data_IF_438058109996
#
_entry.id   IF_438058109996
#
_cell.length_a   1.000
_cell.length_b   1.000
_cell.length_c   1.000
_cell.angle_alpha   90.00
_cell.angle_beta   90.00
_cell.angle_gamma   90.00
#
_symmetry.space_group_name_H-M   'P 1'
#
loop_
_entity.id
_entity.type
_entity.pdbx_description
1 polymer ?
#
# COMPACT_ATOMS: atom_id res chain seq x y z
N UNK A 1 -24.88 4.46 4.57
CA UNK A 1 -25.35 5.79 4.85
C UNK A 1 -24.12 6.79 5.30
N UNK A 2 -24.62 7.88 5.17
CA UNK A 2 -23.74 8.85 5.50
C UNK A 2 -22.10 8.46 4.52
N UNK A 3 -21.91 8.42 3.29
CA UNK A 3 -20.99 8.07 2.84
C UNK A 3 -20.70 9.52 1.65
N UNK A 4 -19.71 10.12 1.72
CA UNK A 4 -19.18 11.65 1.20
C UNK A 4 -18.03 11.29 0.28
N UNK A 5 -18.40 11.69 -1.10
CA UNK A 5 -17.89 11.20 -2.58
C UNK A 5 -17.23 12.75 -2.88
N UNK A 6 -16.19 13.21 -3.02
CA UNK A 6 -15.51 14.55 -3.41
C UNK A 6 -15.76 14.16 -5.09
N UNK A 7 -15.51 15.49 -5.70
CA UNK A 7 -15.04 15.24 -7.16
C UNK A 7 -14.73 14.98 -8.15
N UNK A 8 -14.92 14.48 -8.89
CA UNK A 8 -13.82 13.67 -10.34
C UNK A 8 -13.05 12.43 -9.63
N UNK A 9 -14.04 11.74 -8.81
CA UNK A 9 -13.92 10.09 -8.70
C UNK A 9 -14.14 9.45 -9.35
N UNK A 10 -13.21 7.99 -9.70
CA UNK A 10 -14.24 7.21 -10.77
C UNK A 10 -14.52 6.11 -9.63
N UNK A 11 -15.73 5.44 -9.51
CA UNK A 11 -15.80 4.43 -8.57
C UNK A 11 -16.89 3.13 -9.17
N UNK A 12 -16.24 1.97 -8.98
CA UNK A 12 -16.82 1.11 -9.40
C UNK A 12 -16.53 -0.37 -8.96
N UNK A 13 -17.28 -1.44 -9.44
CA UNK A 13 -17.01 -2.68 -8.98
C UNK A 13 -16.62 -2.60 -7.31
N UNK A 14 -17.54 -1.98 -6.57
CA UNK A 14 -17.52 -1.75 -4.91
C UNK A 14 -18.13 -1.45 -4.21
N UNK A 15 -17.98 -1.86 -2.66
CA UNK A 15 -18.78 -1.86 -1.75
C UNK A 15 -18.63 -0.98 -0.79
N UNK A 16 -18.85 0.39 -0.33
CA UNK A 16 -18.80 1.22 0.68
C UNK A 16 -19.50 1.59 1.86
N UNK A 17 -19.08 0.84 3.23
CA UNK A 17 -20.08 1.10 4.09
C UNK A 17 -19.97 2.70 4.56
N UNK A 18 -20.90 2.83 5.46
CA UNK A 18 -21.34 4.04 6.44
C UNK A 18 -19.90 4.78 6.37
N UNK A 19 -20.57 6.29 6.73
CA UNK A 19 -19.46 7.28 7.44
C UNK A 19 -18.48 7.03 6.53
N UNK A 20 -18.10 6.74 5.38
CA UNK A 20 -16.95 6.88 4.70
C UNK A 20 -16.47 7.93 3.76
N UNK A 21 -15.64 8.58 4.11
CA UNK A 21 -15.07 9.60 3.02
C UNK A 21 -14.60 9.63 2.09
N UNK A 22 -14.54 9.90 0.93
CA UNK A 22 -13.65 9.44 -0.24
C UNK A 22 -13.23 10.97 -0.71
N UNK A 23 -12.20 11.25 -0.73
CA UNK A 23 -11.26 12.78 -1.41
C UNK A 23 -11.56 12.43 -2.74
N UNK A 24 -11.28 14.29 -3.22
CA UNK A 24 -11.52 14.45 -4.61
C UNK A 24 -10.23 13.59 -5.40
N UNK A 25 -10.88 13.29 -6.76
CA UNK A 25 -9.93 12.27 -7.63
C UNK A 25 -9.40 10.77 -7.12
N UNK A 26 -10.43 10.17 -6.35
CA UNK A 26 -10.19 8.86 -5.77
C UNK A 26 -10.70 8.12 -7.01
N UNK A 27 -9.90 6.70 -7.54
CA UNK A 27 -9.97 6.03 -7.95
C UNK A 27 -10.45 4.47 -7.48
N UNK A 28 -11.72 3.78 -7.94
CA UNK A 28 -11.78 2.61 -6.74
C UNK A 28 -12.44 1.49 -7.86
N UNK A 29 -11.96 0.28 -7.71
CA UNK A 29 -12.19 -0.90 -8.20
C UNK A 29 -11.52 -0.90 -9.66
N UNK A 30 -11.10 -0.12 -10.20
CA UNK A 30 -10.24 -0.03 -11.49
C UNK A 30 -9.41 -1.78 -11.48
N UNK A 31 -9.49 -2.08 -12.51
CA UNK A 31 -8.36 -3.71 -12.92
C UNK A 31 -6.73 -3.13 -12.45
N UNK A 32 -6.68 -4.58 -11.48
CA UNK A 32 -5.16 -4.34 -11.17
C UNK A 32 -4.05 -4.86 -12.08
N UNK A 33 -2.89 -4.88 -11.71
CA UNK A 33 -1.90 -5.07 -13.02
C UNK A 33 -1.77 -6.25 -12.76
N UNK A 34 -1.99 -7.08 -13.16
CA UNK A 34 -2.13 -8.92 -13.21
C UNK A 34 -2.07 -9.56 -14.91
N UNK A 35 -1.00 -10.09 -15.64
CA UNK A 35 -0.84 -10.81 -16.66
C UNK A 35 -0.87 -12.16 -16.66
N UNK A 36 -1.39 -12.89 -17.62
CA UNK A 36 -0.67 -14.41 -17.49
C UNK A 36 0.17 -13.97 -19.05
N UNK A 37 1.54 -15.15 -18.77
CA UNK A 37 2.62 -14.74 -19.61
C UNK A 37 2.63 -16.10 -20.90
N UNK A 38 2.09 -15.89 -21.92
CA UNK A 38 1.94 -16.79 -23.25
C UNK A 38 3.07 -16.73 -24.05
N UNK A 39 3.79 -17.42 -24.50
CA UNK A 39 4.63 -17.30 -25.76
C UNK A 39 5.51 -15.35 -25.76
N UNK A 40 6.14 -15.14 -24.43
CA UNK A 40 6.25 -13.24 -24.80
C UNK A 40 5.43 -12.37 -24.27
N UNK A 41 4.44 -12.99 -24.53
CA UNK A 41 3.38 -11.61 -24.90
C UNK A 41 2.41 -11.65 -23.06
N UNK A 42 2.65 -10.21 -22.72
CA UNK A 42 1.65 -10.00 -21.78
C UNK A 42 -0.09 -10.23 -22.18
N UNK A 43 -0.64 -10.73 -21.55
CA UNK A 43 -1.85 -11.52 -21.64
C UNK A 43 -2.86 -11.12 -20.08
N UNK A 44 -4.15 -9.37 -20.54
CA UNK A 44 -4.25 -8.80 -19.44
C UNK A 44 -5.43 -10.11 -18.61
N UNK A 45 -5.10 -10.46 -17.44
CA UNK A 45 -5.99 -11.14 -16.81
C UNK A 45 -7.13 -10.68 -16.06
N UNK A 46 -8.34 -10.79 -16.34
CA UNK A 46 -9.58 -10.25 -15.77
C UNK A 46 -9.82 -10.11 -14.50
N UNK A 47 -10.40 -9.26 -13.74
CA UNK A 47 -10.39 -9.14 -12.63
C UNK A 47 -12.01 -9.54 -11.68
N UNK A 48 -12.55 -10.03 -10.85
CA UNK A 48 -13.49 -10.74 -10.92
C UNK A 48 -14.14 -10.35 -9.15
N UNK A 49 -13.12 -10.26 -8.50
CA UNK A 49 -13.25 -9.75 -6.96
C UNK A 49 -13.70 -8.01 -7.28
N UNK A 50 -13.91 -7.85 -5.91
CA UNK A 50 -14.39 -6.29 -5.60
C UNK A 50 -13.81 -5.26 -4.75
N UNK A 51 -14.02 -4.07 -4.48
CA UNK A 51 -13.25 -3.64 -3.52
C UNK A 51 -14.41 -3.21 -2.23
N UNK A 52 -13.74 -3.79 -0.89
CA UNK A 52 -14.65 -3.49 0.17
C UNK A 52 -13.87 -2.57 0.91
N UNK A 53 -14.93 -1.29 1.38
CA UNK A 53 -14.34 -0.27 2.18
C UNK A 53 -15.25 -0.71 3.47
N UNK A 54 -14.80 -0.53 4.70
CA UNK A 54 -15.08 -0.52 5.66
C UNK A 54 -15.90 0.71 6.61
N UNK A 55 -16.42 0.53 7.00
CA UNK A 55 -17.43 1.98 7.56
C UNK A 55 -16.37 2.74 8.04
N UNK A 56 -16.61 3.76 8.88
CA UNK A 56 -16.05 5.26 9.04
C UNK A 56 -14.22 5.37 8.95
N UNK A 57 -13.97 5.09 7.39
CA UNK A 57 -13.25 4.83 6.79
C UNK A 57 -12.94 6.56 5.98
N UNK A 58 -11.62 6.66 5.49
CA UNK A 58 -11.02 7.65 4.83
C UNK A 58 -9.98 7.74 3.76
N UNK A 59 -10.13 8.08 2.56
CA UNK A 59 -9.60 7.73 1.50
C UNK A 59 -9.02 9.23 0.58
N UNK A 60 -8.01 9.50 0.63
CA UNK A 60 -7.38 10.81 0.66
C UNK A 60 -7.59 11.32 -1.19
N UNK A 61 -7.21 12.11 -1.28
CA UNK A 61 -7.35 12.59 -2.97
C UNK A 61 -6.15 11.87 -3.82
N UNK A 62 -7.10 11.93 -4.90
CA UNK A 62 -5.95 11.04 -6.09
C UNK A 62 -5.40 9.87 -5.47
N UNK A 63 -5.81 9.07 -4.61
CA UNK A 63 -5.43 7.48 -4.46
C UNK A 63 -6.12 6.75 -5.23
N UNK A 64 -5.85 5.61 -5.40
CA UNK A 64 -5.94 4.27 -6.12
C UNK A 64 -5.94 3.17 -5.84
N UNK A 65 -7.47 2.52 -5.67
CA UNK A 65 -7.74 1.01 -5.15
C UNK A 65 -8.40 0.04 -6.33
N UNK A 66 -6.99 -1.12 -6.23
CA UNK A 66 -7.84 -1.67 -8.14
C UNK A 66 -8.78 -2.99 -7.02
N UNK A 67 -9.77 -3.67 -7.50
CA UNK A 67 -10.37 -4.52 -7.54
C UNK A 67 -9.39 -5.61 -7.28
N UNK A 68 -9.87 -7.07 -6.86
CA UNK A 68 -9.12 -8.02 -6.45
C UNK A 68 -9.26 -8.66 -7.67
N UNK A 69 -8.60 -9.72 -7.96
CA UNK A 69 -8.29 -11.12 -9.31
C UNK A 69 -9.86 -11.64 -9.11
N UNK A 70 -9.94 -12.61 -8.30
CA UNK A 70 -11.00 -13.84 -7.63
C UNK A 70 -11.24 -13.34 -6.52
N UNK A 71 -10.39 -13.24 -5.58
CA UNK A 71 -11.00 -13.06 -4.00
C UNK A 71 -11.17 -11.06 -3.82
N UNK A 72 -11.64 -10.58 -3.03
CA UNK A 72 -11.97 -8.77 -2.85
C UNK A 72 -10.26 -8.30 -2.73
N UNK A 73 -10.37 -7.10 -2.64
CA UNK A 73 -9.74 -5.93 -2.28
C UNK A 73 -10.43 -5.31 -0.89
N UNK A 74 -9.64 -5.76 0.34
CA UNK A 74 -10.50 -5.24 1.83
C UNK A 74 -9.97 -4.19 2.32
N UNK A 75 -10.32 -3.02 2.93
CA UNK A 75 -10.06 -2.05 3.18
C UNK A 75 -10.79 -2.42 4.97
N UNK A 76 -10.31 -2.46 5.45
CA UNK A 76 -11.41 -2.45 7.18
C UNK A 76 -12.04 -1.06 7.80
N UNK A 77 -12.22 -1.51 8.93
CA UNK A 77 -13.00 -0.20 9.36
C UNK A 77 -12.05 0.75 10.03
N UNK A 78 -12.40 1.87 10.15
CA UNK A 78 -11.30 2.76 10.73
C UNK A 78 -10.21 3.29 9.85
N UNK A 79 -10.07 2.95 9.13
CA UNK A 79 -9.01 3.23 7.77
C UNK A 79 -8.64 4.34 7.74
N UNK A 80 -8.01 5.02 7.53
CA UNK A 80 -7.17 6.65 7.20
C UNK A 80 -5.81 6.32 5.98
N UNK A 81 -6.49 6.53 4.92
CA UNK A 81 -5.69 6.74 3.72
C UNK A 81 -5.35 8.12 3.14
N UNK A 82 -4.16 8.71 3.31
CA UNK A 82 -4.16 9.49 2.84
C UNK A 82 -3.81 9.90 1.45
N UNK A 83 -2.75 11.02 0.74
CA UNK A 83 -3.43 11.49 -0.24
C UNK A 83 -2.19 10.52 -1.52
N UNK A 84 -2.56 10.48 -2.66
CA UNK A 84 -1.53 9.43 -3.40
C UNK A 84 -1.28 8.27 -3.02
N UNK A 85 -2.04 7.22 -2.65
CA UNK A 85 -1.43 6.11 -2.37
C UNK A 85 -1.98 5.47 -2.92
N UNK A 86 -1.43 4.02 -3.63
CA UNK A 86 -1.68 3.05 -4.42
C UNK A 86 -1.59 1.65 -3.29
N UNK A 87 -3.22 1.20 -3.78
CA UNK A 87 -3.81 0.11 -3.06
C UNK A 87 -3.83 -1.13 -4.34
N UNK A 88 -2.78 -1.99 -4.77
CA UNK A 88 -3.27 -3.21 -5.96
C UNK A 88 -4.28 -3.93 -4.93
N UNK A 89 -4.15 -5.04 -6.32
CA UNK A 89 -5.44 -5.72 -6.34
C UNK A 89 -5.30 -7.01 -5.33
N UNK A 90 -6.29 -7.22 -4.18
CA UNK A 90 -6.44 -8.76 -3.28
C UNK A 90 -5.53 -7.79 -1.61
N UNK A 91 -5.10 -6.49 -2.13
CA UNK A 91 -4.73 -6.37 -1.01
C UNK A 91 -5.49 -6.36 0.69
N UNK A 92 -5.46 -6.42 1.69
CA UNK A 92 -6.10 -6.66 2.55
C UNK A 92 -5.98 -5.84 3.51
N UNK A 93 -6.37 -4.98 4.44
CA UNK A 93 -5.55 -3.70 5.37
C UNK A 93 -6.73 -3.97 6.65
N UNK A 94 -6.04 -4.13 7.60
CA UNK A 94 -6.69 -4.42 8.84
C UNK A 94 -7.18 -3.29 9.74
N UNK A 95 -8.14 -3.31 10.86
CA UNK A 95 -8.84 -2.07 11.34
C UNK A 95 -8.14 -0.84 11.72
N UNK A 96 -8.35 0.29 11.77
CA UNK A 96 -7.36 1.27 12.96
C UNK A 96 -6.23 1.39 11.99
N UNK A 97 -6.19 1.10 10.89
CA UNK A 97 -4.94 1.42 10.58
C UNK A 97 -4.75 3.15 9.58
N UNK A 98 -4.03 3.22 10.00
CA UNK A 98 -3.43 4.88 9.27
C UNK A 98 -1.90 4.59 8.27
N UNK A 99 -2.55 4.85 6.50
CA UNK A 99 -0.99 4.78 6.05
C UNK A 99 -1.14 6.32 5.29
N UNK A 100 0.15 6.81 5.19
CA UNK A 100 0.63 8.41 4.70
C UNK A 100 0.88 8.89 3.39
N UNK A 101 1.08 9.59 2.95
CA UNK A 101 1.00 9.86 1.68
C UNK A 101 1.90 9.55 0.55
N UNK A 102 1.73 8.95 -0.27
CA UNK A 102 2.13 8.39 -1.28
C UNK A 102 2.67 6.76 -0.96
N UNK A 103 2.12 6.12 -0.69
CA UNK A 103 2.73 4.57 -0.29
C UNK A 103 2.28 4.21 -1.43
N UNK A 104 3.14 2.74 -1.63
CA UNK A 104 2.64 1.94 -2.35
C UNK A 104 2.80 0.55 -2.05
N UNK A 105 1.49 -0.16 -2.13
CA UNK A 105 0.99 -1.44 -1.74
C UNK A 105 0.78 -2.44 -2.56
N UNK A 106 2.12 -3.61 -2.98
CA UNK A 106 1.68 -4.12 -3.85
C UNK A 106 1.06 -5.47 -3.92
N UNK A 107 0.13 -6.27 -4.78
CA UNK A 107 -0.83 -7.31 -4.77
C UNK A 107 -0.42 -8.41 -3.94
N UNK A 108 -2.20 -9.00 -3.25
CA UNK A 108 -2.53 -9.85 -1.95
C UNK A 108 -1.25 -9.62 -1.01
N UNK A 109 -0.76 -8.49 -0.52
CA UNK A 109 -0.36 -8.04 0.68
C UNK A 109 -1.61 -8.15 1.91
N UNK A 110 -1.25 -8.50 3.20
CA UNK A 110 -2.11 -8.46 3.75
C UNK A 110 -1.55 -7.51 5.25
N UNK A 111 -1.92 -6.41 5.81
CA UNK A 111 -1.63 -5.46 6.77
C UNK A 111 -2.60 -5.69 7.79
N UNK A 112 -2.05 -6.15 8.95
CA UNK A 112 -3.25 -6.32 10.13
C UNK A 112 -3.71 -4.76 10.52
N UNK A 113 -4.36 -5.04 12.19
CA UNK A 113 -5.10 -3.92 12.45
C UNK A 113 -3.67 -3.09 12.98
N UNK A 114 -4.52 -1.99 13.84
CA UNK A 114 -3.89 -0.61 14.21
C UNK A 114 -2.44 -0.81 13.84
N UNK A 115 -2.04 -0.61 12.44
CA UNK A 115 -0.48 -0.21 12.22
C UNK A 115 -0.57 1.32 11.34
N UNK A 116 0.31 1.49 11.89
CA UNK A 116 0.99 3.25 10.44
C UNK A 116 2.34 2.73 9.98
N UNK A 117 1.69 3.14 8.39
CA UNK A 117 3.17 3.24 7.37
C UNK A 117 3.15 5.00 7.69
N UNK A 118 4.22 5.05 7.17
CA UNK A 118 5.02 6.21 6.67
C UNK A 118 5.03 6.66 5.57
N UNK A 119 4.36 7.82 5.31
CA UNK A 119 4.96 8.19 3.79
C UNK A 119 6.22 7.71 3.15
N UNK A 120 6.05 8.20 1.75
CA UNK A 120 6.69 7.40 0.56
C UNK A 120 7.74 5.76 0.59
N UNK A 121 6.16 5.13 2.07
CA UNK A 121 7.40 3.94 1.91
C UNK A 121 6.73 3.12 0.93
N UNK A 122 7.48 1.38 0.16
CA UNK A 122 7.06 0.76 -0.62
C UNK A 122 6.96 -0.55 0.08
N UNK A 123 5.95 -1.35 -0.06
CA UNK A 123 5.64 -2.49 0.61
C UNK A 123 5.44 -3.78 -0.77
N UNK A 124 5.82 -4.54 -0.35
CA UNK A 124 6.25 -5.82 -1.30
C UNK A 124 4.69 -6.46 -1.55
N UNK A 125 4.17 -7.19 -2.67
CA UNK A 125 3.34 -8.63 -2.51
C UNK A 125 3.52 -9.62 -1.85
N UNK A 126 2.46 -10.23 -2.07
CA UNK A 126 2.63 -11.76 -0.98
C UNK A 126 3.02 -11.53 0.14
N UNK A 127 3.37 -10.35 1.01
CA UNK A 127 3.73 -10.58 2.22
C UNK A 127 2.54 -10.42 3.38
N UNK A 128 3.08 -10.39 4.53
CA UNK A 128 1.97 -10.26 5.82
C UNK A 128 2.84 -9.38 6.70
N UNK A 129 2.35 -8.20 6.67
CA UNK A 129 2.45 -7.38 8.41
C UNK A 129 1.63 -7.56 9.39
N UNK A 130 2.07 -8.20 10.87
CA UNK A 130 1.09 -8.19 11.89
C UNK A 130 0.63 -7.39 12.05
N UNK A 131 -0.40 -7.27 13.60
CA UNK A 131 -1.12 -5.75 14.13
C UNK A 131 -0.12 -5.01 14.89
N UNK A 132 -0.17 -3.90 15.34
CA UNK A 132 0.34 -3.25 15.67
C UNK A 132 1.70 -2.81 15.24
N UNK A 133 2.22 -2.72 14.53
CA UNK A 133 3.62 -2.78 13.25
C UNK A 133 3.11 -0.76 12.82
N UNK A 134 4.47 -0.39 13.26
CA UNK A 134 4.84 0.96 12.93
C UNK A 134 6.16 1.25 11.88
N UNK A 135 6.19 1.40 10.98
CA UNK A 135 6.84 2.09 9.60
C UNK A 135 7.09 3.32 9.05
N UNK A 136 8.17 3.55 9.69
CA UNK A 136 8.56 4.97 9.41
C UNK A 136 8.90 5.25 7.88
N UNK A 137 8.86 6.53 7.32
CA UNK A 137 8.40 7.15 6.00
C UNK A 137 9.90 6.21 5.35
N UNK A 138 9.42 6.07 3.98
CA UNK A 138 10.89 6.06 2.63
C UNK A 138 11.33 4.68 3.51
N UNK A 139 10.07 3.83 4.01
CA UNK A 139 10.78 2.60 3.72
C UNK A 139 10.64 1.05 3.12
N UNK A 140 11.44 0.43 2.86
CA UNK A 140 11.09 -0.45 1.95
C UNK A 140 10.94 -1.98 2.60
N UNK A 141 9.41 -2.19 2.31
CA UNK A 141 9.24 -3.52 3.03
C UNK A 141 9.19 -4.78 2.20
N UNK A 142 10.37 -5.20 2.58
CA UNK A 142 10.50 -6.96 0.93
C UNK A 142 10.21 -7.63 1.67
N UNK A 143 9.91 -8.39 3.02
CA UNK A 143 9.51 -9.67 3.82
C UNK A 143 8.24 -8.98 4.67
N UNK A 144 7.89 -10.34 5.32
CA UNK A 144 6.54 -10.51 6.28
C UNK A 144 7.05 -10.06 7.49
N UNK A 145 6.12 -9.10 8.40
CA UNK A 145 6.69 -8.41 9.57
C UNK A 145 5.83 -9.65 10.68
N UNK A 146 6.34 -10.52 10.89
CA UNK A 146 5.40 -11.64 12.16
C UNK A 146 5.68 -10.71 13.44
N UNK A 147 6.11 -10.06 13.96
CA UNK A 147 6.55 -8.65 15.07
C UNK A 147 5.77 -7.46 15.45
N UNK A 148 4.96 -7.40 16.45
CA UNK A 148 4.44 -5.71 16.58
C UNK A 148 5.81 -4.80 17.05
N UNK A 149 6.38 -3.75 16.19
CA UNK A 149 6.95 -2.86 16.90
C UNK A 149 7.44 -1.79 15.76
N UNK A 150 8.31 -0.79 15.32
CA UNK A 150 8.70 -0.11 15.00
C UNK A 150 9.70 -0.26 13.98
N UNK A 151 9.83 0.18 12.59
CA UNK A 151 10.34 -0.58 11.47
C UNK A 151 10.66 0.55 10.67
N UNK A 152 11.80 0.67 10.24
CA UNK A 152 12.95 1.91 9.44
C UNK A 152 13.88 0.49 8.11
N UNK A 153 13.76 1.47 7.21
CA UNK A 153 14.85 1.23 6.04
C UNK A 153 15.31 2.22 5.58
N UNK A 154 16.50 2.63 4.77
CA UNK A 154 17.42 3.04 3.94
C UNK A 154 18.25 4.05 5.03
N UNK A 155 19.11 4.66 4.28
CA UNK A 155 20.11 5.83 4.77
C UNK A 155 19.45 7.35 5.20
N UNK A 156 19.11 7.60 6.45
CA UNK A 156 19.44 9.30 6.95
C UNK A 156 19.96 10.49 5.75
N UNK A 157 19.13 11.23 5.62
CA UNK A 157 19.72 12.12 5.21
C UNK A 157 20.99 12.81 5.16
N UNK A 158 22.05 13.26 5.09
CA UNK A 158 24.00 13.36 5.30
C UNK A 158 24.58 13.96 4.31
N UNK A 159 25.18 15.06 4.21
CA UNK A 159 26.05 15.98 3.23
C UNK A 159 26.46 15.29 2.34
N UNK A 160 26.38 15.80 0.85
CA UNK A 160 26.51 14.73 -0.55
C UNK A 160 28.15 14.31 -0.52
N UNK A 161 29.06 14.93 -0.14
CA UNK A 161 30.52 14.63 0.21
C UNK A 161 30.55 13.48 1.54
N UNK A 162 29.88 13.16 2.26
CA UNK A 162 29.53 12.04 3.25
C UNK A 162 28.68 10.78 2.36
N UNK A 163 27.46 11.36 2.01
CA UNK A 163 27.11 9.89 1.24
C UNK A 163 27.46 9.42 0.44
N UNK A 164 28.68 10.54 -0.77
CA UNK A 164 29.43 9.72 -1.55
C UNK A 164 29.98 8.81 -1.09
N UNK A 165 31.26 9.28 -0.11
CA UNK A 165 32.08 8.30 0.47
C UNK A 165 31.48 7.21 1.17
N UNK A 166 30.70 7.31 1.89
CA UNK A 166 29.55 5.74 2.43
C UNK A 166 29.33 5.18 1.47
N UNK A 167 28.99 5.70 0.15
CA UNK A 167 28.28 4.55 -0.56
C UNK A 167 29.16 4.12 -1.76
N UNK A 168 30.11 4.51 -1.60
CA UNK A 168 31.11 3.93 -2.23
C UNK A 168 32.36 2.42 -1.35
N UNK A 169 32.14 2.60 -0.21
CA UNK A 169 32.56 1.89 0.99
C UNK A 169 31.41 0.87 1.11
N UNK A 170 30.43 1.37 1.23
CA UNK A 170 29.11 0.65 0.87
C UNK A 170 29.34 -0.93 0.16
N UNK A 171 29.83 -0.88 -1.57
CA UNK A 171 29.98 -1.26 -1.85
C UNK A 171 31.24 -2.58 -1.74
N UNK A 172 31.64 -2.19 -1.26
CA UNK A 172 33.01 -2.75 -0.87
C UNK A 172 33.17 -3.57 0.98
N UNK A 173 31.57 -3.66 1.48
CA UNK A 173 31.08 -4.38 2.77
C UNK A 173 31.69 -5.85 2.70
N UNK A 174 31.12 -6.28 1.49
CA UNK A 174 31.77 -8.04 1.24
C UNK A 174 33.07 -8.45 1.18
N UNK A 175 34.08 -7.96 0.94
CA UNK A 175 35.39 -7.46 0.50
C UNK A 175 35.83 -7.21 2.14
N UNK A 176 35.47 -6.23 3.29
CA UNK A 176 35.95 -6.62 4.07
C UNK A 176 35.30 -6.86 5.30
N UNK A 177 34.22 -7.95 4.93
CA UNK A 177 34.09 -8.59 5.86
C UNK A 177 34.68 -10.17 6.27
N UNK A 178 35.28 -10.27 4.97
CA UNK A 178 36.24 -11.86 4.78
C UNK A 178 37.76 -11.55 5.43
#
# INVERSE_FOLDING_TARGET
KNVIIGSNCSISNCKIYENTIIQHGVIIGSIGFTFAIDDKNYNLMNHLGKVIIGKNSSIGSNSTISRGTLSDTIIGENVRIDNLVHIAHNVQIGKNTAIAACVGIAGSTIIGGNCTIGGGSGINGHIEICDNVHIHGMTMVTKSINKPGMYASGTTVEPVSSWRKNQARFKELDALAR
#
